data_IF_748377131823
#
_entry.id   IF_748377131823
#
_cell.length_a   1.000
_cell.length_b   1.000
_cell.length_c   1.000
_cell.angle_alpha   90.00
_cell.angle_beta   90.00
_cell.angle_gamma   90.00
#
_symmetry.space_group_name_H-M   'P 1'
#
loop_
_entity.id
_entity.type
_entity.pdbx_description
1 polymer ?
#
# COMPACT_ATOMS: atom_id res chain seq x y z
N UNK A 1 21.47 -54.77 -40.79
CA UNK A 1 20.98 -53.70 -40.85
C UNK A 1 20.09 -53.78 -39.48
N UNK A 2 20.52 -53.17 -38.12
CA UNK A 2 20.10 -53.31 -36.64
C UNK A 2 19.42 -51.57 -36.72
N UNK A 3 17.93 -51.90 -37.08
CA UNK A 3 17.21 -50.33 -36.84
C UNK A 3 17.60 -49.55 -35.69
N UNK A 4 18.17 -48.33 -35.87
CA UNK A 4 18.31 -47.73 -34.64
C UNK A 4 17.11 -46.90 -34.07
N UNK A 5 16.76 -48.31 -32.90
CA UNK A 5 15.69 -47.68 -31.62
C UNK A 5 16.22 -47.01 -30.93
N UNK A 6 16.98 -45.61 -30.76
CA UNK A 6 16.96 -44.74 -29.91
C UNK A 6 15.73 -44.16 -30.18
N UNK A 7 14.72 -44.41 -29.20
CA UNK A 7 13.38 -43.24 -29.00
C UNK A 7 14.37 -42.65 -27.91
N UNK A 8 15.00 -41.90 -28.19
CA UNK A 8 14.89 -40.31 -27.13
C UNK A 8 14.57 -40.41 -25.68
N UNK A 9 15.21 -41.30 -25.26
CA UNK A 9 14.72 -41.27 -23.77
C UNK A 9 15.55 -40.27 -22.91
N UNK A 10 15.62 -38.79 -23.20
CA UNK A 10 16.46 -37.83 -22.79
C UNK A 10 15.99 -36.39 -23.32
N UNK A 11 14.10 -36.53 -23.39
CA UNK A 11 13.82 -35.46 -22.99
C UNK A 11 13.82 -35.02 -21.22
N UNK A 12 14.47 -34.40 -21.26
CA UNK A 12 14.38 -33.28 -20.07
C UNK A 12 13.33 -32.60 -20.49
N UNK A 13 12.36 -32.33 -19.24
CA UNK A 13 11.10 -31.47 -19.63
C UNK A 13 11.44 -30.26 -19.39
N UNK A 14 11.92 -29.37 -20.54
CA UNK A 14 11.96 -28.07 -20.39
C UNK A 14 10.69 -27.07 -20.07
N UNK A 15 9.99 -26.28 -19.06
CA UNK A 15 9.29 -25.76 -18.74
C UNK A 15 9.72 -23.94 -19.59
N UNK A 16 8.82 -23.82 -20.14
CA UNK A 16 9.29 -22.52 -21.16
C UNK A 16 8.35 -21.12 -20.09
N UNK A 17 8.54 -20.21 -19.53
CA UNK A 17 8.24 -19.38 -18.94
C UNK A 17 7.56 -18.25 -19.78
N UNK A 18 6.53 -17.77 -19.52
CA UNK A 18 5.79 -16.90 -20.70
C UNK A 18 5.74 -15.72 -19.96
N UNK A 19 6.91 -15.31 -18.95
CA UNK A 19 6.96 -14.02 -18.33
C UNK A 19 4.86 -13.13 -17.51
N UNK A 20 4.39 -14.13 -17.41
CA UNK A 20 2.90 -13.95 -17.00
C UNK A 20 2.74 -14.74 -15.88
N UNK A 21 3.47 -15.63 -15.15
CA UNK A 21 3.45 -16.34 -14.31
C UNK A 21 2.55 -17.85 -14.83
N UNK A 22 2.25 -17.95 -16.16
CA UNK A 22 2.24 -18.89 -16.86
C UNK A 22 3.56 -19.67 -17.27
N UNK A 23 3.81 -21.06 -17.24
CA UNK A 23 4.56 -21.61 -17.80
C UNK A 23 3.36 -22.89 -19.03
N UNK A 24 4.89 -23.07 -19.49
CA UNK A 24 4.08 -24.19 -20.88
C UNK A 24 5.28 -25.08 -21.13
N UNK A 25 4.74 -26.38 -21.09
CA UNK A 25 5.54 -27.74 -21.15
C UNK A 25 5.37 -28.08 -22.87
N UNK A 26 6.09 -28.56 -23.25
CA UNK A 26 5.84 -29.80 -24.85
C UNK A 26 6.59 -30.36 -24.32
N UNK A 27 5.56 -31.57 -24.38
CA UNK A 27 5.99 -33.03 -24.44
C UNK A 27 6.88 -33.60 -25.67
N UNK A 28 7.39 -34.30 -25.57
CA UNK A 28 8.49 -35.02 -26.42
C UNK A 28 6.96 -35.67 -27.71
N UNK A 29 5.98 -35.66 -27.17
CA UNK A 29 5.10 -36.43 -28.46
C UNK A 29 4.57 -34.92 -29.05
N UNK A 30 5.17 -33.94 -28.71
CA UNK A 30 4.62 -32.54 -29.17
C UNK A 30 3.35 -31.76 -28.58
N UNK A 31 2.84 -32.44 -27.90
CA UNK A 31 1.60 -32.40 -26.79
C UNK A 31 2.40 -30.86 -26.09
N UNK A 32 1.13 -29.77 -26.04
CA UNK A 32 1.45 -28.01 -25.67
C UNK A 32 0.94 -28.29 -24.29
N UNK A 33 1.12 -28.35 -23.03
CA UNK A 33 0.23 -28.40 -21.50
C UNK A 33 0.46 -26.56 -21.37
N UNK A 34 -0.24 -25.52 -20.89
CA UNK A 34 0.23 -24.33 -19.78
C UNK A 34 -0.32 -24.40 -18.74
N UNK A 35 -0.03 -24.18 -17.86
CA UNK A 35 -0.44 -24.19 -16.56
C UNK A 35 -0.06 -22.73 -15.71
N UNK A 36 -0.68 -22.47 -14.93
CA UNK A 36 -0.90 -21.19 -14.18
C UNK A 36 -0.12 -21.17 -12.90
N UNK A 37 1.26 -20.75 -12.63
CA UNK A 37 1.24 -20.28 -11.21
C UNK A 37 1.41 -19.74 -10.56
N UNK A 38 0.32 -19.09 -10.88
CA UNK A 38 0.24 -17.83 -10.19
C UNK A 38 -0.76 -18.34 -8.81
N UNK A 39 -0.47 -18.08 -7.78
CA UNK A 39 -0.96 -18.79 -6.43
C UNK A 39 -1.94 -17.74 -5.67
N UNK A 40 -1.62 -16.40 -5.86
CA UNK A 40 -2.19 -15.40 -5.21
C UNK A 40 -3.16 -14.08 -5.73
N UNK A 41 -4.30 -13.76 -5.23
CA UNK A 41 -4.65 -12.92 -5.55
C UNK A 41 -4.88 -11.38 -4.69
N UNK A 42 -4.70 -10.39 -5.36
CA UNK A 42 -5.42 -8.95 -4.53
C UNK A 42 -6.64 -8.51 -5.18
N UNK A 43 -7.50 -8.79 -4.37
CA UNK A 43 -8.83 -7.85 -4.60
C UNK A 43 -8.67 -6.55 -4.01
N UNK A 44 -9.35 -5.61 -4.49
CA UNK A 44 -9.22 -4.04 -3.96
C UNK A 44 -10.74 -4.11 -3.59
N UNK A 45 -11.17 -3.92 -2.67
CA UNK A 45 -12.68 -3.93 -2.22
C UNK A 45 -13.59 -2.25 -2.15
N UNK A 46 -12.94 -1.97 -2.97
CA UNK A 46 -13.49 -0.47 -3.05
C UNK A 46 -13.88 0.49 -1.78
N UNK A 47 -13.18 0.32 -0.73
CA UNK A 47 -13.45 1.35 0.79
C UNK A 47 -12.11 1.48 0.62
N UNK A 48 -10.86 1.09 0.27
CA UNK A 48 -9.99 1.11 0.75
C UNK A 48 -9.22 0.23 1.70
N UNK A 49 -10.00 -1.48 1.49
CA UNK A 49 -9.45 -2.20 2.06
C UNK A 49 -9.09 -3.26 0.99
N UNK A 50 -8.39 -4.02 1.49
CA UNK A 50 -7.36 -5.36 -0.31
C UNK A 50 -7.69 -6.53 0.92
N UNK A 51 -8.15 -7.67 -0.08
CA UNK A 51 -7.99 -8.52 0.37
C UNK A 51 -7.24 -9.50 -0.32
N UNK A 52 -5.80 -9.77 0.41
CA UNK A 52 -4.92 -11.38 -0.60
C UNK A 52 -5.69 -12.36 0.04
N UNK A 53 -5.58 -13.14 -1.44
CA UNK A 53 -5.56 -14.56 -0.64
C UNK A 53 -4.88 -15.30 -1.42
N UNK A 54 -4.55 -16.60 -0.72
CA UNK A 54 -3.21 -17.31 -1.13
C UNK A 54 -3.82 -18.51 -1.56
N UNK A 55 -2.66 -19.66 -1.93
CA UNK A 55 -2.72 -21.11 -2.96
C UNK A 55 -3.64 -21.58 -2.35
N UNK A 56 -3.77 -21.70 -0.91
CA UNK A 56 -4.59 -22.42 -0.15
C UNK A 56 -6.18 -22.43 -0.17
N UNK A 57 -6.52 -20.87 -0.36
CA UNK A 57 -7.95 -20.25 -0.31
C UNK A 57 -7.80 -19.53 1.15
N UNK A 58 -6.69 -19.19 1.93
CA UNK A 58 -6.48 -18.58 3.16
C UNK A 58 -6.60 -16.98 2.62
N UNK A 59 -7.09 -16.12 3.60
CA UNK A 59 -7.47 -14.70 3.33
C UNK A 59 -6.75 -13.88 4.34
N UNK A 60 -6.14 -12.88 3.85
CA UNK A 60 -5.72 -11.31 4.82
C UNK A 60 -6.70 -10.46 4.46
N UNK A 61 -6.95 -9.51 5.18
CA UNK A 61 -7.20 -8.34 5.04
C UNK A 61 -6.51 -7.21 5.25
N UNK A 62 -5.80 -6.29 4.29
CA UNK A 62 -5.27 -4.81 4.59
C UNK A 62 -6.38 -3.43 4.56
N UNK A 63 -6.16 -3.42 6.05
CA UNK A 63 -7.15 -2.16 5.90
C UNK A 63 -6.02 -0.63 6.21
N UNK A 64 -5.83 0.05 4.92
CA UNK A 64 -5.35 0.72 4.89
C UNK A 64 -6.14 1.99 5.80
N UNK A 65 -7.00 2.32 5.59
CA UNK A 65 -7.48 3.36 5.61
C UNK A 65 -7.98 3.30 7.25
N UNK A 66 -8.40 1.97 8.06
CA UNK A 66 -8.58 1.45 9.58
C UNK A 66 -6.89 1.80 10.38
N UNK A 67 -5.74 1.65 9.80
CA UNK A 67 -4.45 1.93 10.03
C UNK A 67 -3.79 3.11 10.23
N UNK A 68 -4.62 4.18 9.23
CA UNK A 68 -4.56 5.69 9.08
C UNK A 68 -5.28 6.08 10.09
N UNK A 69 -6.29 5.90 10.64
CA UNK A 69 -7.50 6.14 11.45
C UNK A 69 -6.82 6.46 13.11
N UNK A 70 -6.56 4.78 13.00
CA UNK A 70 -5.46 4.53 14.14
C UNK A 70 -4.09 5.33 14.46
N UNK A 71 -3.82 5.49 13.55
CA UNK A 71 -2.59 6.64 13.62
C UNK A 71 -2.68 8.05 13.90
N UNK A 72 -4.09 8.33 13.93
CA UNK A 72 -4.48 9.84 14.02
C UNK A 72 -4.92 9.91 15.54
N UNK A 73 -5.72 8.81 15.72
CA UNK A 73 -6.59 8.51 17.16
C UNK A 73 -6.12 8.68 18.47
N UNK A 74 -5.45 9.79 19.33
CA UNK A 74 -5.13 9.46 20.47
C UNK A 74 -4.03 8.72 21.01
N UNK A 75 -3.46 7.61 20.04
CA UNK A 75 -2.18 7.28 20.48
C UNK A 75 -1.26 6.88 19.13
N UNK A 76 -1.23 7.47 18.06
CA UNK A 76 -0.11 7.03 17.08
C UNK A 76 1.08 8.32 16.94
N UNK A 77 1.68 7.98 16.40
CA UNK A 77 3.05 9.23 16.05
C UNK A 77 2.72 10.24 15.02
N UNK A 78 1.83 9.73 14.19
CA UNK A 78 0.72 11.42 13.47
C UNK A 78 0.24 11.91 14.66
N UNK A 79 -0.90 11.30 15.49
CA UNK A 79 -1.50 12.08 16.33
C UNK A 79 -0.54 12.53 17.58
N UNK A 80 0.49 11.97 17.78
CA UNK A 80 1.54 12.92 18.81
C UNK A 80 2.04 14.34 17.64
N UNK A 81 2.55 13.81 16.93
CA UNK A 81 3.08 15.01 16.15
C UNK A 81 2.22 16.21 15.92
N UNK A 82 0.82 15.78 15.34
CA UNK A 82 -0.09 16.83 15.62
C UNK A 82 -0.71 17.43 16.43
N UNK A 83 -0.12 16.70 18.00
CA UNK A 83 -0.72 17.63 19.01
C UNK A 83 1.18 18.29 19.29
N UNK A 84 2.11 18.14 19.23
CA UNK A 84 3.27 18.74 19.08
C UNK A 84 2.95 19.86 18.11
N UNK A 85 2.62 19.97 16.86
CA UNK A 85 2.25 20.90 16.14
C UNK A 85 1.19 22.50 17.04
N UNK A 86 0.17 21.71 17.35
CA UNK A 86 -1.30 22.39 17.75
C UNK A 86 -0.27 22.99 19.45
N UNK A 87 0.42 22.46 20.29
CA UNK A 87 0.42 23.04 21.85
C UNK A 87 2.04 23.25 21.81
N UNK A 88 2.65 22.96 20.74
CA UNK A 88 4.19 24.01 20.62
C UNK A 88 4.21 24.93 20.77
N UNK A 89 3.12 25.89 21.30
CA UNK A 89 3.22 27.30 21.48
C UNK A 89 4.97 28.02 21.59
N UNK A 90 6.14 27.26 21.35
CA UNK A 90 7.32 27.56 21.74
C UNK A 90 7.81 27.15 20.48
N UNK A 91 8.20 28.68 19.53
CA UNK A 91 8.87 27.92 18.41
C UNK A 91 7.91 28.19 17.39
N UNK A 92 6.69 28.51 17.45
CA UNK A 92 5.32 28.61 16.24
C UNK A 92 4.93 29.91 16.33
N UNK A 93 4.36 30.09 15.56
CA UNK A 93 3.27 31.20 15.36
C UNK A 93 2.32 31.30 16.36
N UNK A 94 1.36 31.52 16.99
CA UNK A 94 0.28 31.81 17.76
C UNK A 94 -0.92 32.46 17.13
N UNK A 95 -2.23 32.16 16.61
CA UNK A 95 -3.27 32.80 16.40
C UNK A 95 -4.63 32.52 17.55
N UNK A 96 -5.28 33.45 17.99
CA UNK A 96 -6.00 34.02 18.76
C UNK A 96 -7.14 34.68 17.99
N UNK A 97 -8.31 34.32 18.13
CA UNK A 97 -10.03 34.51 17.90
C UNK A 97 -10.22 35.56 19.35
N UNK A 98 -10.44 36.91 19.07
CA UNK A 98 -10.70 37.68 20.15
C UNK A 98 -12.61 37.77 20.44
N UNK A 99 -12.68 37.07 19.95
CA UNK A 99 -14.22 37.24 19.82
C UNK A 99 -15.48 38.03 19.44
N UNK A 100 -14.62 39.38 19.24
CA UNK A 100 -15.08 40.60 19.00
C UNK A 100 -15.03 41.20 17.49
N UNK A 101 -14.42 40.20 16.47
CA UNK A 101 -14.11 40.31 14.97
C UNK A 101 -12.74 40.49 14.89
N UNK A 102 -11.83 40.75 15.94
CA UNK A 102 -10.30 41.32 15.74
C UNK A 102 -9.61 40.04 15.71
N UNK A 103 -8.65 39.71 15.45
CA UNK A 103 -7.82 38.80 15.54
C UNK A 103 -6.41 38.93 15.77
N UNK A 104 -5.95 37.96 16.81
CA UNK A 104 -4.22 38.30 17.46
C UNK A 104 -3.29 37.18 16.74
N UNK A 105 -2.48 38.29 15.83
CA UNK A 105 -0.90 36.90 15.46
C UNK A 105 0.26 37.14 16.15
N UNK A 106 0.62 36.38 17.26
CA UNK A 106 1.75 36.13 18.00
C UNK A 106 2.86 35.71 16.83
N UNK A 107 3.56 36.07 16.57
CA UNK A 107 5.21 35.44 15.85
C UNK A 107 5.82 34.32 16.69
N UNK A 108 6.74 33.35 16.31
CA UNK A 108 7.63 32.56 17.42
C UNK A 108 8.99 33.88 17.77
N UNK A 109 9.02 34.74 17.49
CA UNK A 109 9.95 35.66 18.10
C UNK A 109 9.04 37.04 19.04
N UNK A 110 7.53 36.66 19.28
CA UNK A 110 6.90 37.36 20.44
C UNK A 110 6.17 38.70 19.68
N UNK A 111 6.44 38.69 18.20
CA UNK A 111 6.41 40.29 17.64
C UNK A 111 4.01 39.68 17.30
N UNK A 112 3.71 40.65 17.86
CA UNK A 112 2.51 40.71 18.06
C UNK A 112 1.46 41.82 16.87
N UNK A 113 0.70 41.29 16.24
CA UNK A 113 -0.23 41.73 14.92
C UNK A 113 -1.54 41.78 15.49
N UNK A 114 -2.05 42.49 15.29
CA UNK A 114 -4.04 42.46 15.46
C UNK A 114 -4.71 42.81 14.08
N UNK A 115 -5.55 42.16 13.99
CA UNK A 115 -6.48 42.97 12.11
C UNK A 115 -7.71 42.48 13.67
N UNK A 116 -8.56 43.83 12.63
CA UNK A 116 -9.78 44.19 12.39
C UNK A 116 -10.34 43.82 11.66
N UNK A 117 -11.23 42.14 11.46
CA UNK A 117 -12.23 41.72 10.69
C UNK A 117 -13.57 42.26 10.25
N UNK A 118 -14.22 43.06 11.05
CA UNK A 118 -15.10 44.53 11.04
C UNK A 118 -15.05 45.28 10.03
N UNK A 119 -14.14 45.67 9.41
CA UNK A 119 -13.98 46.42 8.35
C UNK A 119 -14.70 46.40 6.84
#
# INVERSE_FOLDING_TARGET
EIINLITNTTGSDKFVDNGDGTFTHTTVNGDVITFDANTTTLLDNGNGTYTLTNANGDTITIDVVGDVVTNIQNQGDIYNEIINLITNTTGSDLFVDNGDGTFTHTTVNGDVITFDANT
#
